data_IF_306005090454
#
_entry.id   IF_306005090454
#
_cell.length_a   1.000
_cell.length_b   1.000
_cell.length_c   1.000
_cell.angle_alpha   90.00
_cell.angle_beta   90.00
_cell.angle_gamma   90.00
#
_symmetry.space_group_name_H-M   'P 1'
#
loop_
_entity.id
_entity.type
_entity.pdbx_description
1 polymer ?
#
# COMPACT_ATOMS: atom_id res chain seq x y z
N UNK A 1 -5.15 -16.30 7.57
CA UNK A 1 -4.66 -14.68 7.13
C UNK A 1 -5.60 -14.01 6.00
N UNK A 2 -6.28 -13.23 6.64
CA UNK A 2 -6.85 -12.29 5.52
C UNK A 2 -6.25 -11.51 5.03
N UNK A 3 -6.54 -10.80 3.52
CA UNK A 3 -5.07 -9.32 3.45
C UNK A 3 -5.31 -8.82 4.65
N UNK A 4 -6.59 -8.42 4.94
CA UNK A 4 -6.51 -7.31 6.23
C UNK A 4 -5.90 -7.64 7.35
N UNK A 5 -6.14 -8.96 7.55
CA UNK A 5 -5.16 -9.04 8.38
C UNK A 5 -3.57 -8.51 8.69
N UNK A 6 -2.70 -9.23 7.52
CA UNK A 6 -1.50 -9.42 6.90
C UNK A 6 -1.18 -7.65 7.13
N UNK A 7 -2.33 -6.83 6.95
CA UNK A 7 -1.73 -5.17 6.35
C UNK A 7 -1.33 -5.01 7.82
N UNK A 8 -2.76 -5.16 8.69
CA UNK A 8 -2.51 -4.85 10.00
C UNK A 8 -1.23 -5.10 10.62
N UNK A 9 -0.60 -6.67 10.52
CA UNK A 9 -0.02 -7.58 11.16
C UNK A 9 1.36 -5.92 10.38
N UNK A 10 1.46 -5.44 9.53
CA UNK A 10 2.64 -4.70 8.99
C UNK A 10 2.41 -3.44 9.46
N UNK A 11 1.19 -2.86 9.29
CA UNK A 11 1.06 -1.70 10.09
C UNK A 11 1.65 -1.67 11.78
N UNK A 12 0.91 -3.00 12.64
CA UNK A 12 1.73 -3.01 13.68
C UNK A 12 0.08 -2.21 14.63
N UNK A 13 -0.16 -1.02 14.99
CA UNK A 13 -1.20 -1.04 15.96
C UNK A 13 -2.04 0.02 15.68
N UNK A 14 -3.21 -0.75 14.63
CA UNK A 14 -4.47 0.06 13.76
C UNK A 14 -5.27 0.51 14.73
N UNK A 15 -6.10 1.94 14.34
CA UNK A 15 -7.23 2.38 15.85
C UNK A 15 -8.23 1.82 14.75
N UNK A 16 -9.14 1.71 15.64
CA UNK A 16 -10.82 0.96 15.05
C UNK A 16 -11.18 1.72 13.70
N UNK A 17 -11.43 0.64 12.90
CA UNK A 17 -12.25 1.41 11.73
C UNK A 17 -11.04 1.48 10.64
N UNK A 18 -10.10 1.22 11.00
CA UNK A 18 -8.69 1.51 10.11
C UNK A 18 -9.01 0.90 8.52
N UNK A 19 -9.23 1.74 7.84
CA UNK A 19 -9.41 1.10 6.33
C UNK A 19 -8.48 2.34 5.04
N UNK A 20 -7.72 1.55 4.44
CA UNK A 20 -6.68 2.38 3.56
C UNK A 20 -7.29 2.06 2.47
N UNK A 21 -8.24 1.48 1.83
CA UNK A 21 -8.58 0.55 1.00
C UNK A 21 -9.69 2.23 0.63
N UNK A 22 -10.38 2.40 1.28
CA UNK A 22 -11.49 3.82 1.40
C UNK A 22 -11.11 5.18 2.03
N UNK A 23 -10.13 4.67 2.66
CA UNK A 23 -9.75 5.86 3.14
C UNK A 23 -8.60 6.39 2.95
N UNK A 24 -8.72 7.87 2.19
CA UNK A 24 -7.33 8.58 1.47
C UNK A 24 -6.10 8.66 2.69
N UNK A 25 -6.54 9.02 3.60
CA UNK A 25 -5.82 9.22 5.25
C UNK A 25 -5.58 7.74 5.59
N UNK A 26 -6.05 6.95 5.86
CA UNK A 26 -5.71 5.84 6.58
C UNK A 26 -4.61 5.35 4.96
N UNK A 27 -4.57 5.44 3.97
CA UNK A 27 -4.22 4.92 3.52
C UNK A 27 -2.44 5.47 3.48
N UNK A 28 -2.08 7.22 3.31
CA UNK A 28 -1.67 7.63 3.92
C UNK A 28 -0.55 7.65 4.97
N UNK A 29 -1.39 6.87 6.00
CA UNK A 29 -0.78 6.67 7.40
C UNK A 29 -0.05 5.53 7.06
N UNK A 30 -0.87 4.91 6.50
CA UNK A 30 -0.29 3.17 6.38
C UNK A 30 1.49 3.58 5.23
N UNK A 31 1.19 4.57 4.45
CA UNK A 31 2.69 4.50 2.98
C UNK A 31 3.67 5.04 4.34
N UNK A 32 2.81 5.87 5.26
CA UNK A 32 4.29 7.02 5.92
C UNK A 32 4.88 5.64 6.80
N UNK A 33 3.88 4.69 7.35
CA UNK A 33 4.50 4.31 8.57
C UNK A 33 5.49 2.79 8.51
N UNK A 34 5.37 2.70 7.15
CA UNK A 34 5.92 1.74 6.35
C UNK A 34 7.41 2.03 5.54
N UNK A 35 7.43 3.58 5.43
CA UNK A 35 8.19 4.02 4.28
C UNK A 35 7.99 3.74 3.33
N UNK A 36 7.03 3.80 2.41
CA UNK A 36 6.66 3.92 1.46
C UNK A 36 6.56 4.66 -0.19
N UNK A 37 7.13 4.43 -1.14
CA UNK A 37 7.32 5.42 -2.25
C UNK A 37 6.16 4.97 -3.03
N UNK A 38 5.33 5.92 -3.43
CA UNK A 38 4.21 5.61 -4.30
C UNK A 38 4.46 6.31 -5.68
N UNK A 39 4.05 6.00 -6.80
CA UNK A 39 4.37 7.25 -7.87
C UNK A 39 3.30 6.79 -9.15
N UNK A 40 2.73 8.20 -9.94
CA UNK A 40 1.71 7.80 -11.14
C UNK A 40 2.84 7.83 -12.23
N UNK A 41 3.00 7.04 -13.05
CA UNK A 41 2.95 7.47 -14.63
C UNK A 41 1.92 6.88 -15.72
N UNK A 42 1.81 7.50 -16.38
CA UNK A 42 0.58 7.26 -17.82
C UNK A 42 -0.94 6.34 -16.82
N UNK A 43 -0.99 5.32 -17.10
CA UNK A 43 -1.98 5.36 -16.67
C UNK A 43 -1.87 4.27 -15.28
N UNK A 44 -0.21 4.11 -15.29
CA UNK A 44 -0.25 3.16 -13.90
C UNK A 44 0.31 4.04 -12.65
N UNK A 45 -0.09 3.21 -11.24
CA UNK A 45 0.36 3.51 -10.34
C UNK A 45 1.20 2.76 -9.56
N UNK A 46 2.73 2.67 -9.03
CA UNK A 46 2.83 1.72 -8.10
C UNK A 46 3.42 1.92 -6.66
N UNK A 47 3.45 1.24 -6.18
CA UNK A 47 4.01 1.52 -4.66
C UNK A 47 4.96 0.15 -4.48
N UNK A 48 5.98 0.73 -3.56
CA UNK A 48 7.37 -0.10 -3.02
C UNK A 48 7.86 0.32 -1.68
N UNK A 49 8.19 -0.73 -1.13
CA UNK A 49 8.76 -0.56 0.03
C UNK A 49 10.28 -1.45 -0.13
N UNK A 50 10.73 -1.34 1.25
CA UNK A 50 11.44 -2.85 1.87
C UNK A 50 10.90 -3.68 2.42
N UNK A 51 10.72 -5.01 2.52
CA UNK A 51 9.98 -5.95 3.04
C UNK A 51 10.41 -5.65 4.36
N UNK A 52 12.19 -5.87 4.71
CA UNK A 52 12.93 -5.41 5.99
C UNK A 52 13.61 -4.42 5.65
N UNK A 53 13.81 -3.24 6.77
CA UNK A 53 14.66 -2.24 6.53
C UNK A 53 16.20 -2.91 6.19
N UNK A 54 16.66 -3.68 7.60
CA UNK A 54 17.70 -4.34 7.21
C UNK A 54 18.07 -4.90 6.40
N UNK A 55 17.37 -5.44 5.56
CA UNK A 55 17.76 -6.28 4.29
C UNK A 55 17.13 -4.78 3.34
N UNK A 56 18.26 -4.10 2.73
CA UNK A 56 17.54 -3.06 1.53
C UNK A 56 17.75 -4.34 -0.04
N UNK A 57 17.94 -4.90 0.22
CA UNK A 57 17.50 -5.68 -1.21
C UNK A 57 16.21 -6.21 -1.67
N UNK A 58 15.99 -6.52 -0.91
CA UNK A 58 13.77 -6.80 -0.68
C UNK A 58 13.26 -5.96 -0.34
N UNK A 59 12.96 -5.61 -2.11
CA UNK A 59 11.99 -4.32 -2.48
C UNK A 59 10.79 -5.29 -2.56
N UNK A 60 9.50 -4.93 -2.16
CA UNK A 60 8.26 -5.06 -2.75
C UNK A 60 7.61 -3.80 -3.26
N UNK A 61 7.24 -4.08 -4.72
CA UNK A 61 6.60 -3.49 -5.86
C UNK A 61 5.18 -4.14 -6.20
N UNK A 62 4.13 -3.47 -6.04
CA UNK A 62 3.05 -3.42 -6.66
C UNK A 62 2.56 -2.36 -7.82
N UNK A 63 2.06 -2.76 -8.57
CA UNK A 63 1.54 -1.76 -9.67
C UNK A 63 0.27 -1.91 -10.35
N UNK A 64 -0.53 -1.12 -10.45
CA UNK A 64 -1.65 -1.08 -11.18
C UNK A 64 -2.07 -0.24 -11.88
N UNK A 65 -3.15 -0.80 -13.24
CA UNK A 65 -3.99 0.16 -13.90
C UNK A 65 -4.97 0.95 -13.16
N UNK A 66 -4.86 2.15 -14.15
CA UNK A 66 -6.11 2.50 -13.76
C UNK A 66 -6.73 3.35 -15.19
N UNK A 67 -7.80 3.60 -15.30
CA UNK A 67 -8.74 4.43 -16.27
C UNK A 67 -8.35 6.06 -15.93
N UNK A 68 -8.09 6.25 -16.64
CA UNK A 68 -8.06 8.18 -16.60
C UNK A 68 -9.14 8.61 -17.12
N UNK A 69 -10.33 7.65 -17.33
CA UNK A 69 -11.48 8.59 -17.96
C UNK A 69 -12.10 8.36 -16.81
N UNK A 70 -12.25 7.67 -15.68
CA UNK A 70 -13.21 6.97 -14.43
C UNK A 70 -12.39 8.13 -13.68
N UNK A 71 -13.78 9.49 -13.15
CA UNK A 71 -12.68 10.52 -11.76
C UNK A 71 -12.49 9.69 -10.86
N UNK A 72 -10.86 9.72 -10.43
CA UNK A 72 -10.48 9.24 -8.58
C UNK A 72 -10.24 7.89 -9.13
N UNK A 73 -10.04 7.38 -10.33
CA UNK A 73 -9.73 6.12 -10.27
C UNK A 73 -8.44 5.68 -10.04
N UNK A 74 -7.41 7.03 -10.44
CA UNK A 74 -5.74 7.01 -10.00
C UNK A 74 -5.86 6.56 -8.84
N UNK A 75 -6.58 7.35 -7.80
CA UNK A 75 -6.56 7.29 -6.34
C UNK A 75 -7.03 5.96 -6.02
N UNK A 76 -7.74 5.55 -6.57
CA UNK A 76 -8.44 4.30 -5.90
C UNK A 76 -6.96 3.40 -6.30
N UNK A 77 -6.27 3.20 -7.44
CA UNK A 77 -5.69 2.34 -7.82
C UNK A 77 -4.51 2.51 -6.84
N UNK A 78 -4.45 3.68 -6.44
CA UNK A 78 -3.34 4.51 -5.69
C UNK A 78 -3.34 3.47 -3.85
N UNK A 79 -4.80 3.82 -3.41
CA UNK A 79 -4.78 3.44 -2.35
C UNK A 79 -4.75 1.66 -2.18
N UNK A 80 -4.69 1.15 -2.84
CA UNK A 80 -5.16 -0.18 -3.37
C UNK A 80 -3.47 -1.04 -3.88
N UNK A 81 -3.09 -0.11 -4.22
CA UNK A 81 -1.25 -0.08 -4.24
C UNK A 81 -0.61 -0.65 -3.03
N UNK A 82 -1.20 0.67 -2.58
CA UNK A 82 -0.33 0.61 -0.63
C UNK A 82 -0.71 -0.33 -0.07
N UNK A 83 -1.90 -0.97 -0.40
CA UNK A 83 -2.64 -2.03 0.56
C UNK A 83 -1.99 -3.01 0.27
N UNK A 84 -1.87 -3.55 -0.74
CA UNK A 84 -1.28 -5.18 -1.53
C UNK A 84 0.18 -5.12 -1.05
N UNK A 85 1.47 -3.51 -1.14
CA UNK A 85 2.65 -3.94 -0.93
C UNK A 85 2.61 -4.33 1.07
N UNK A 86 1.60 -3.00 1.69
CA UNK A 86 1.63 -3.41 3.20
C UNK A 86 0.82 -5.16 3.14
N UNK A 87 0.19 -5.98 2.82
CA UNK A 87 -0.14 -7.11 2.45
C UNK A 87 1.21 -8.04 2.70
N UNK A 88 2.14 -7.48 1.67
CA UNK A 88 3.39 -8.47 1.44
C UNK A 88 4.28 -8.38 2.28
N UNK A 89 4.12 -6.76 2.99
CA UNK A 89 5.18 -6.84 4.08
C UNK A 89 4.80 -7.62 5.07
N UNK A 90 3.52 -7.88 5.86
CA UNK A 90 2.91 -8.27 6.87
C UNK A 90 3.06 -10.24 6.30
N UNK A 91 3.44 -10.09 5.70
CA UNK A 91 3.47 -12.19 4.96
C UNK A 91 4.88 -11.91 5.20
N UNK A 92 5.95 -11.13 4.76
CA UNK A 92 7.09 -11.29 5.14
C UNK A 92 7.61 -11.29 6.43
N UNK A 93 6.76 -10.73 7.72
CA UNK A 93 7.09 -10.72 9.42
C UNK A 93 6.51 -11.92 9.65
#
# INVERSE_FOLDING_TARGET
MTDHDLMIKAFGSAPEGFSPLTSGDDSQRLQVKLGMTASVGGTTVDACCWADKTKPMQIITKALLFDPAIPDDDLRAMRESIFLVAVEVGRAT
#
